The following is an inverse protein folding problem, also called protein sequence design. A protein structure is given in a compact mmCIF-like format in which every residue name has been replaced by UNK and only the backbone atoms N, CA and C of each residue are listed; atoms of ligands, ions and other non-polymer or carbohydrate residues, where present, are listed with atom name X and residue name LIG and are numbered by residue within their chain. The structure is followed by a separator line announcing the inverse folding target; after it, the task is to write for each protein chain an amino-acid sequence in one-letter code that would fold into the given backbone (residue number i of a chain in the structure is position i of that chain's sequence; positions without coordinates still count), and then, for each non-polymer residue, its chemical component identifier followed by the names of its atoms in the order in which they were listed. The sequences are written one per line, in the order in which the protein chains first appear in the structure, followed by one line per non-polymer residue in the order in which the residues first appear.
data_IF_497486780992
#
_entry.id   IF_497486780992
#
_cell.length_a   1.000
_cell.length_b   1.000
_cell.length_c   1.000
_cell.angle_alpha   90.00
_cell.angle_beta   90.00
_cell.angle_gamma   90.00
#
_symmetry.space_group_name_H-M   'P 1'
#
loop_
_entity.id
_entity.type
_entity.pdbx_description
1 polymer ?
#
# COMPACT_ATOMS: atom_id res chain seq x y z
N UNK A 1 -80.52 -21.77 4.49
CA UNK A 1 -81.93 -21.76 4.37
C UNK A 1 -82.37 -20.26 5.53
N UNK A 2 -82.82 -19.14 4.63
CA UNK A 2 -83.81 -18.31 5.01
C UNK A 2 -82.24 -16.81 5.09
N UNK A 3 -83.04 -16.15 4.54
CA UNK A 3 -82.55 -14.35 4.41
C UNK A 3 -83.15 -13.94 5.69
N UNK A 4 -82.01 -12.74 6.68
CA UNK A 4 -83.25 -11.38 6.52
C UNK A 4 -81.77 -10.20 6.40
N UNK A 5 -81.94 -9.46 5.22
CA UNK A 5 -81.17 -8.17 4.91
C UNK A 5 -82.03 -6.88 6.57
N UNK A 6 -80.99 -6.30 7.05
CA UNK A 6 -81.36 -4.63 7.20
C UNK A 6 -80.05 -3.91 6.69
N UNK A 7 -80.75 -2.70 6.20
CA UNK A 7 -80.08 -1.82 5.68
C UNK A 7 -79.55 -0.52 6.60
N UNK A 8 -78.29 -0.01 6.40
CA UNK A 8 -77.41 1.20 6.86
C UNK A 8 -78.20 2.36 7.54
N UNK A 9 -77.64 3.32 8.24
CA UNK A 9 -76.43 4.08 8.12
C UNK A 9 -75.15 4.22 9.00
N UNK A 10 -74.10 4.34 7.90
CA UNK A 10 -73.21 5.69 7.57
C UNK A 10 -73.27 6.09 8.76
N UNK A 11 -71.80 6.22 9.52
CA UNK A 11 -71.46 7.43 10.16
C UNK A 11 -69.01 7.25 10.12
N UNK A 12 -69.09 7.94 8.81
CA UNK A 12 -67.83 8.34 8.38
C UNK A 12 -66.89 8.71 9.06
N UNK A 13 -66.37 7.97 10.41
CA UNK A 13 -65.13 9.00 11.05
C UNK A 13 -63.68 8.32 10.38
N UNK A 14 -63.12 9.42 9.65
CA UNK A 14 -61.64 9.09 9.33
C UNK A 14 -60.60 9.67 10.64
N UNK A 15 -60.23 7.87 11.10
CA UNK A 15 -59.22 8.15 12.42
C UNK A 15 -57.79 8.34 11.45
N UNK A 16 -57.47 9.77 10.67
CA UNK A 16 -56.36 10.00 10.33
C UNK A 16 -55.06 10.13 11.55
N UNK A 17 -55.03 8.73 11.81
CA UNK A 17 -54.00 9.26 12.99
C UNK A 17 -52.47 9.34 12.05
N UNK A 18 -52.30 10.42 11.72
CA UNK A 18 -50.85 11.01 11.73
C UNK A 18 -49.83 10.34 12.73
N UNK A 19 -49.49 8.98 11.86
CA UNK A 19 -47.72 8.70 11.68
C UNK A 19 -47.10 9.50 11.83
N UNK A 20 -47.16 10.44 12.42
CA UNK A 20 -45.83 11.84 12.46
C UNK A 20 -44.52 11.07 13.34
N UNK A 21 -44.34 10.08 12.55
CA UNK A 21 -43.11 9.24 13.34
C UNK A 21 -42.04 10.52 13.01
N UNK A 22 -41.83 10.78 14.02
CA UNK A 22 -40.79 11.37 14.79
C UNK A 22 -39.27 10.71 14.43
N UNK A 23 -39.39 11.22 12.99
CA UNK A 23 -38.24 10.32 12.57
C UNK A 23 -37.06 10.78 13.21
N UNK A 24 -36.81 10.09 14.60
CA UNK A 24 -35.79 10.31 15.54
C UNK A 24 -34.07 10.59 14.61
N UNK A 25 -33.98 11.82 14.45
CA UNK A 25 -32.54 11.93 13.74
C UNK A 25 -31.71 11.08 13.85
N UNK A 26 -31.27 9.95 13.46
CA UNK A 26 -30.22 8.86 13.59
C UNK A 26 -28.74 9.16 12.67
N UNK A 27 -27.92 9.19 13.39
CA UNK A 27 -26.23 9.17 12.77
C UNK A 27 -26.62 8.28 11.53
N UNK A 28 -26.27 9.08 10.67
CA UNK A 28 -26.14 8.52 9.29
C UNK A 28 -24.80 9.25 8.63
N UNK A 29 -24.46 8.26 7.50
CA UNK A 29 -23.29 8.65 6.72
C UNK A 29 -23.72 7.94 5.05
N UNK A 30 -23.79 9.25 4.25
CA UNK A 30 -24.31 8.91 2.89
C UNK A 30 -23.64 9.10 1.92
N UNK A 31 -22.69 8.28 1.12
CA UNK A 31 -22.24 8.51 -0.05
C UNK A 31 -22.23 9.26 -1.26
N UNK A 32 -21.93 10.54 -1.75
CA UNK A 32 -22.21 11.39 -3.11
C UNK A 32 -21.08 10.90 -3.93
N UNK A 33 -21.90 10.08 -4.69
CA UNK A 33 -20.57 9.38 -6.16
C UNK A 33 -20.43 10.94 -6.98
N UNK A 34 -21.18 11.86 -7.24
CA UNK A 34 -21.13 12.98 -7.96
C UNK A 34 -20.06 13.63 -7.11
N UNK A 35 -19.94 14.09 -6.14
CA UNK A 35 -18.90 14.75 -5.20
C UNK A 35 -17.70 14.40 -4.86
N UNK A 36 -17.86 12.67 -4.77
CA UNK A 36 -17.15 11.76 -4.01
C UNK A 36 -17.14 12.29 -2.81
N UNK A 37 -17.84 12.16 -2.14
CA UNK A 37 -17.78 12.62 -0.84
C UNK A 37 -18.88 12.09 -0.15
N UNK A 38 -18.39 12.08 1.61
CA UNK A 38 -19.61 11.47 2.32
C UNK A 38 -19.97 12.68 3.20
N UNK A 39 -21.71 13.01 3.37
CA UNK A 39 -22.48 13.72 3.87
C UNK A 39 -22.84 12.71 5.36
N UNK A 40 -22.14 13.35 6.47
CA UNK A 40 -22.10 12.83 7.75
C UNK A 40 -23.27 13.42 8.79
N UNK A 41 -24.04 12.79 9.41
CA UNK A 41 -25.23 13.43 10.05
C UNK A 41 -24.81 12.94 11.57
N UNK A 42 -24.54 13.43 12.51
CA UNK A 42 -24.59 13.02 13.75
C UNK A 42 -24.71 14.34 14.46
N UNK A 43 -25.30 13.85 15.75
CA UNK A 43 -25.19 14.58 17.28
C UNK A 43 -23.77 14.84 18.04
N UNK A 44 -23.51 16.08 18.33
CA UNK A 44 -22.18 16.34 18.59
C UNK A 44 -21.93 15.80 20.67
N UNK A 45 -21.72 15.09 20.68
CA UNK A 45 -21.72 14.48 22.12
C UNK A 45 -21.12 15.65 23.36
N UNK A 46 -20.82 16.40 22.79
CA UNK A 46 -20.15 17.70 23.69
C UNK A 46 -21.55 18.90 23.45
N UNK A 47 -21.80 19.45 22.41
CA UNK A 47 -22.94 20.39 22.51
C UNK A 47 -24.34 19.57 22.45
N UNK A 48 -24.42 18.72 22.23
CA UNK A 48 -25.66 17.67 21.56
C UNK A 48 -26.97 18.33 20.63
N UNK A 49 -25.80 19.21 19.41
CA UNK A 49 -26.62 19.89 18.51
C UNK A 49 -26.31 18.26 17.04
N UNK A 50 -27.43 18.64 16.24
CA UNK A 50 -27.22 17.67 15.30
C UNK A 50 -26.50 18.53 14.00
N UNK A 51 -25.54 17.84 13.59
CA UNK A 51 -24.29 18.48 12.66
C UNK A 51 -24.19 18.06 11.81
N UNK A 52 -23.92 18.44 10.14
CA UNK A 52 -23.72 18.28 9.16
C UNK A 52 -22.31 18.40 8.57
N UNK A 53 -21.43 17.41 8.62
CA UNK A 53 -20.12 17.84 7.69
C UNK A 53 -19.84 17.01 6.62
N UNK A 54 -18.96 17.50 5.60
CA UNK A 54 -18.97 16.53 4.28
C UNK A 54 -17.43 16.31 4.42
N UNK A 55 -17.02 14.57 4.33
CA UNK A 55 -15.54 14.22 3.99
C UNK A 55 -15.78 14.08 1.78
N UNK A 56 -14.68 14.84 1.61
CA UNK A 56 -14.71 14.90 0.45
C UNK A 56 -13.11 13.16 0.77
N UNK A 57 -13.47 12.39 -0.32
CA UNK A 57 -12.70 10.91 -0.37
C UNK A 57 -11.50 11.35 -0.89
N UNK A 58 -10.28 11.18 -0.71
CA UNK A 58 -8.82 10.95 -0.79
C UNK A 58 -8.52 10.58 -2.28
N UNK A 59 -9.64 9.34 -2.67
CA UNK A 59 -9.42 8.30 -3.78
C UNK A 59 -9.44 8.90 -5.25
N UNK A 60 -9.63 10.31 -5.50
CA UNK A 60 -10.41 11.23 -6.57
C UNK A 60 -8.28 11.27 -7.45
N UNK A 61 -7.84 10.22 -7.70
CA UNK A 61 -6.50 10.27 -8.26
C UNK A 61 -6.21 9.19 -9.02
N UNK A 62 -5.27 9.57 -10.16
CA UNK A 62 -4.95 8.29 -11.16
C UNK A 62 -3.96 8.28 -11.12
N UNK A 63 -3.03 7.16 -10.35
CA UNK A 63 -1.70 7.43 -10.25
C UNK A 63 -0.83 6.34 -10.88
N UNK A 64 0.11 6.15 -11.71
CA UNK A 64 0.72 5.67 -12.45
C UNK A 64 2.20 5.59 -11.91
N UNK A 65 2.77 4.28 -11.27
CA UNK A 65 4.31 4.31 -10.59
C UNK A 65 5.18 3.65 -12.38
N UNK A 66 6.21 4.01 -12.73
CA UNK A 66 7.36 3.49 -12.75
C UNK A 66 8.19 2.74 -11.77
N UNK A 67 8.30 1.35 -11.27
CA UNK A 67 9.61 0.87 -10.54
C UNK A 67 10.97 0.47 -10.69
N UNK A 68 12.04 0.75 -10.51
CA UNK A 68 13.08 0.13 -11.44
C UNK A 68 14.08 0.03 -9.74
N UNK A 69 15.01 -0.94 -10.02
CA UNK A 69 16.30 -1.44 -8.94
C UNK A 69 17.30 -1.72 -9.64
N UNK A 70 18.18 -1.26 -9.04
CA UNK A 70 19.65 -1.18 -9.62
C UNK A 70 20.62 -2.00 -8.55
N UNK A 71 21.70 -2.71 -8.87
CA UNK A 71 22.07 -3.60 -7.94
C UNK A 71 23.49 -2.40 -7.90
N UNK A 72 24.32 -1.89 -6.70
CA UNK A 72 24.98 -0.83 -6.01
C UNK A 72 25.85 -1.57 -5.32
N UNK A 73 27.04 -2.25 -5.45
CA UNK A 73 27.88 -2.98 -4.11
C UNK A 73 26.79 -4.31 -3.90
N UNK A 74 26.93 -4.07 -2.66
CA UNK A 74 25.83 -5.11 -1.83
C UNK A 74 24.51 -4.69 -1.47
N UNK A 75 24.65 -3.21 -1.86
CA UNK A 75 23.07 -2.24 -2.00
C UNK A 75 22.01 -2.73 -3.33
N UNK A 76 20.73 -2.50 -3.17
CA UNK A 76 19.76 -2.27 -4.03
C UNK A 76 19.36 -0.78 -4.06
N UNK A 77 19.23 -0.25 -4.91
CA UNK A 77 19.03 1.44 -5.34
C UNK A 77 17.23 1.10 -5.94
N UNK A 78 16.09 1.16 -5.28
CA UNK A 78 15.14 1.38 -5.86
C UNK A 78 14.62 2.83 -6.22
N UNK A 79 13.72 2.77 -7.70
CA UNK A 79 13.74 4.26 -7.79
C UNK A 79 12.10 4.28 -8.23
N UNK A 80 11.64 5.32 -7.99
CA UNK A 80 10.32 5.54 -8.26
C UNK A 80 9.96 6.57 -9.02
N UNK A 81 9.25 6.47 -10.17
CA UNK A 81 8.65 7.64 -10.71
C UNK A 81 7.21 7.37 -10.90
N UNK A 82 6.44 8.42 -10.25
CA UNK A 82 5.26 8.28 -10.23
C UNK A 82 4.42 9.90 -11.24
N UNK A 83 3.19 9.30 -11.43
CA UNK A 83 2.50 10.37 -12.37
C UNK A 83 1.19 10.66 -12.18
N UNK A 84 0.18 11.32 -12.30
CA UNK A 84 -0.61 11.50 -11.83
C UNK A 84 -1.45 11.45 -13.43
N UNK A 85 -2.63 11.23 -13.85
CA UNK A 85 -3.32 11.28 -15.20
C UNK A 85 -3.89 12.41 -15.40
N UNK A 86 -3.92 13.12 -15.79
CA UNK A 86 -4.24 14.42 -16.98
C UNK A 86 -6.23 14.40 -16.38
N UNK A 87 -7.13 13.27 -16.16
CA UNK A 87 -8.25 12.77 -15.60
C UNK A 87 -8.34 13.06 -14.20
N UNK A 88 -7.17 12.81 -13.89
CA UNK A 88 -7.27 12.97 -11.99
C UNK A 88 -7.67 14.37 -11.88
N UNK A 89 -8.88 13.72 -10.66
CA UNK A 89 -9.55 15.63 -9.97
C UNK A 89 -8.54 15.73 -8.73
N UNK A 90 -7.78 15.00 -8.15
CA UNK A 90 -6.74 15.24 -6.69
C UNK A 90 -5.65 15.63 -7.69
N UNK A 91 -4.68 16.34 -6.47
CA UNK A 91 -3.20 16.35 -6.45
C UNK A 91 -2.45 15.19 -5.56
N UNK A 92 -1.85 14.32 -6.07
CA UNK A 92 -1.28 13.22 -4.80
C UNK A 92 -0.44 13.64 -3.99
N UNK A 93 -1.06 13.79 -2.72
CA UNK A 93 -0.33 14.30 -1.55
C UNK A 93 0.51 12.95 -0.91
N UNK A 94 0.13 11.94 -0.86
CA UNK A 94 0.86 10.49 -0.28
C UNK A 94 1.70 9.94 -1.08
N UNK A 95 2.49 9.64 -0.90
CA UNK A 95 2.71 8.51 -1.18
C UNK A 95 3.79 7.56 -0.37
N UNK A 96 3.10 6.26 0.03
CA UNK A 96 3.39 5.50 0.67
C UNK A 96 3.74 3.71 0.13
N UNK A 97 4.96 3.35 0.45
CA UNK A 97 4.88 1.79 0.18
C UNK A 97 4.85 1.05 1.38
N UNK A 98 4.15 0.68 1.96
CA UNK A 98 3.50 -0.06 3.46
C UNK A 98 3.61 -1.97 2.83
N UNK A 99 3.22 -2.61 3.76
CA UNK A 99 2.76 -3.76 4.46
C UNK A 99 4.46 -4.32 3.47
N UNK A 100 5.82 -3.78 3.77
CA UNK A 100 7.03 -4.48 3.89
C UNK A 100 6.97 -5.33 5.32
N UNK A 101 7.68 -6.66 5.35
CA UNK A 101 8.40 -7.15 6.43
C UNK A 101 9.29 -5.92 7.12
N UNK A 102 9.35 -6.17 8.54
CA UNK A 102 10.46 -5.67 9.47
C UNK A 102 11.66 -6.38 8.80
N UNK A 103 12.40 -5.38 7.93
CA UNK A 103 13.65 -5.31 7.11
C UNK A 103 14.89 -4.74 7.53
N UNK A 104 14.69 -4.25 8.84
CA UNK A 104 15.75 -3.75 9.31
C UNK A 104 15.83 -3.72 11.09
N UNK A 105 16.85 -3.93 11.24
CA UNK A 105 17.13 -3.60 12.91
C UNK A 105 16.94 -1.90 12.81
N UNK A 106 16.38 -1.45 13.70
CA UNK A 106 16.46 0.09 14.01
C UNK A 106 17.85 0.14 14.97
N UNK A 107 19.01 1.38 14.30
CA UNK A 107 19.84 1.30 15.34
C UNK A 107 19.61 1.83 16.59
N UNK A 108 20.47 1.47 17.19
CA UNK A 108 20.71 1.97 18.88
C UNK A 108 20.27 3.01 18.97
N UNK A 109 19.84 4.25 18.98
CA UNK A 109 19.59 5.38 18.72
C UNK A 109 19.50 5.99 20.75
N UNK A 110 20.57 7.20 20.34
CA UNK A 110 20.99 8.36 21.83
C UNK A 110 19.53 8.33 22.49
N UNK A 111 19.52 7.17 23.81
CA UNK A 111 18.55 7.46 24.74
C UNK A 111 18.32 8.76 25.10
N UNK A 112 16.91 9.00 25.39
CA UNK A 112 16.70 10.28 26.31
C UNK A 112 16.16 9.88 27.78
N UNK A 113 17.37 9.80 28.48
CA UNK A 113 17.18 9.81 29.96
C UNK A 113 16.96 10.85 30.84
N UNK A 114 16.98 11.88 30.14
CA UNK A 114 16.77 13.23 30.95
C UNK A 114 15.47 13.22 31.31
N UNK A 115 14.50 14.06 32.27
CA UNK A 115 13.24 14.41 32.54
C UNK A 115 13.01 15.53 32.12
N UNK A 116 11.74 15.67 31.20
CA UNK A 116 11.40 16.93 30.47
C UNK A 116 10.69 17.77 31.92
N UNK A 117 10.91 17.89 32.72
CA UNK A 117 10.15 18.20 33.70
C UNK A 117 10.89 18.78 34.65
N UNK A 118 11.86 18.27 35.14
CA UNK A 118 13.32 18.71 35.98
C UNK A 118 14.28 19.23 35.34
N UNK A 119 14.81 18.49 34.23
CA UNK A 119 16.41 18.67 33.39
C UNK A 119 15.72 19.20 32.03
N UNK A 120 14.88 20.08 31.83
CA UNK A 120 14.15 20.65 30.97
C UNK A 120 15.28 20.90 29.31
N UNK A 121 16.60 21.20 29.74
CA UNK A 121 17.33 21.73 29.16
C UNK A 121 18.45 20.34 28.41
N UNK A 122 18.80 19.21 29.21
CA UNK A 122 19.47 18.68 28.99
C UNK A 122 18.68 17.48 28.32
N UNK A 123 16.83 17.29 28.68
CA UNK A 123 16.45 16.91 27.68
C UNK A 123 16.51 16.96 26.28
N UNK A 124 16.03 18.97 26.25
CA UNK A 124 16.03 18.83 24.39
C UNK A 124 17.20 19.19 24.27
N UNK A 125 18.34 18.70 24.68
CA UNK A 125 19.58 18.49 23.64
C UNK A 125 19.56 17.10 23.48
N UNK A 126 19.43 15.99 24.21
CA UNK A 126 19.23 14.64 24.08
C UNK A 126 17.73 14.23 22.69
N UNK A 127 17.35 14.72 23.04
CA UNK A 127 16.21 14.67 22.24
C UNK A 127 16.33 14.97 20.60
N UNK A 128 17.26 16.50 20.37
CA UNK A 128 17.82 16.93 19.17
C UNK A 128 18.50 15.80 19.05
N UNK A 129 19.31 15.30 19.86
CA UNK A 129 20.51 14.45 19.07
C UNK A 129 20.35 13.38 18.87
N UNK A 130 18.77 12.69 19.34
CA UNK A 130 18.08 11.55 18.74
C UNK A 130 17.54 11.81 17.47
N UNK A 131 16.77 12.85 17.70
CA UNK A 131 16.37 13.75 16.41
C UNK A 131 17.39 13.32 15.14
N UNK A 132 18.54 13.75 15.24
CA UNK A 132 19.48 14.43 14.35
C UNK A 132 19.92 13.03 13.99
N UNK A 133 19.97 12.03 14.84
CA UNK A 133 20.50 10.85 14.40
C UNK A 133 19.95 10.02 13.15
N UNK A 134 18.40 10.05 14.39
CA UNK A 134 17.47 9.33 13.52
C UNK A 134 17.43 9.66 11.33
N UNK A 135 17.28 11.40 11.53
CA UNK A 135 17.35 11.84 10.42
C UNK A 135 18.20 11.48 9.66
N UNK A 136 19.73 11.44 10.25
CA UNK A 136 20.98 10.98 9.15
C UNK A 136 20.84 9.86 9.05
N UNK A 137 19.96 8.73 9.42
CA UNK A 137 20.08 7.18 9.20
C UNK A 137 19.41 7.18 8.33
N UNK A 138 17.89 7.80 8.60
CA UNK A 138 16.66 7.94 7.24
C UNK A 138 16.84 8.37 5.81
N UNK A 139 18.11 9.55 5.77
CA UNK A 139 18.51 9.97 4.60
C UNK A 139 19.49 9.61 4.22
N UNK A 140 19.45 8.53 4.24
CA UNK A 140 20.92 7.33 3.82
C UNK A 140 19.82 6.00 3.55
N UNK A 141 18.90 6.20 3.93
CA UNK A 141 17.82 4.59 2.94
C UNK A 141 17.12 5.49 2.40
N UNK A 142 16.06 6.67 2.87
CA UNK A 142 14.98 7.52 1.25
C UNK A 142 15.79 8.59 1.30
N UNK A 143 15.62 9.14 0.01
CA UNK A 143 15.82 10.48 -0.72
C UNK A 143 14.22 10.80 -0.88
N UNK A 144 14.20 11.96 -1.09
CA UNK A 144 13.18 12.23 -1.77
C UNK A 144 13.47 13.58 -2.76
N UNK A 145 12.58 13.84 -3.48
CA UNK A 145 12.83 15.04 -4.55
C UNK A 145 12.48 16.14 -3.85
N UNK A 146 12.89 17.58 -4.48
CA UNK A 146 12.59 18.73 -4.09
C UNK A 146 11.26 18.69 -4.02
N UNK A 147 10.93 19.88 -3.30
CA UNK A 147 9.08 19.66 -2.35
C UNK A 147 8.62 18.47 -1.70
N UNK A 148 9.36 17.17 -1.58
CA UNK A 148 8.65 16.34 -0.94
C UNK A 148 9.81 16.05 0.60
N UNK A 149 9.11 15.35 1.36
CA UNK A 149 9.99 15.22 2.73
C UNK A 149 10.00 13.54 2.64
N UNK A 150 11.07 12.46 2.99
CA UNK A 150 11.29 11.11 2.85
C UNK A 150 11.30 10.62 4.63
N UNK A 151 10.01 9.66 4.56
CA UNK A 151 10.30 9.09 6.25
C UNK A 151 10.30 7.92 6.17
N UNK A 152 10.61 7.37 7.66
CA UNK A 152 10.55 5.47 7.36
C UNK A 152 10.09 5.81 9.01
N UNK A 153 8.69 4.40 8.43
CA UNK A 153 7.96 4.35 9.47
C UNK A 153 7.86 2.82 9.97
N UNK A 154 8.29 2.38 11.36
CA UNK A 154 9.05 1.35 11.91
C UNK A 154 7.52 1.27 12.52
N UNK A 155 7.04 -0.07 12.49
CA UNK A 155 5.78 -0.72 13.85
C UNK A 155 6.37 -2.18 14.06
N UNK A 156 6.85 -1.76 15.18
CA UNK A 156 7.50 -3.32 15.87
C UNK A 156 6.88 -4.02 16.15
N UNK A 157 5.51 -3.61 16.54
CA UNK A 157 4.68 -4.86 17.75
C UNK A 157 4.04 -5.62 15.97
N UNK A 158 3.97 -4.93 15.34
CA UNK A 158 3.32 -5.81 13.75
C UNK A 158 4.25 -6.22 12.69
N UNK A 159 5.61 -5.91 13.31
CA UNK A 159 6.81 -6.61 12.49
C UNK A 159 7.44 -6.07 11.33
N UNK A 160 6.32 -4.95 10.87
CA UNK A 160 5.89 -3.97 9.27
C UNK A 160 7.11 -3.20 9.50
N UNK A 161 7.16 -2.57 8.07
CA UNK A 161 8.15 -1.05 8.16
C UNK A 161 7.28 -0.52 7.07
N UNK A 162 7.21 0.75 6.49
CA UNK A 162 6.87 1.77 5.54
C UNK A 162 7.94 2.65 5.19
N UNK A 163 7.95 2.81 3.77
CA UNK A 163 8.63 4.47 3.50
C UNK A 163 7.47 5.20 3.05
N UNK A 164 7.62 6.30 3.38
CA UNK A 164 6.66 7.26 3.52
C UNK A 164 7.04 8.68 2.74
N UNK A 165 6.53 9.20 1.67
CA UNK A 165 6.96 10.79 0.96
C UNK A 165 5.69 11.43 1.36
N UNK A 166 5.89 12.68 1.63
CA UNK A 166 4.42 13.96 1.60
C UNK A 166 5.32 15.10 0.98
N UNK A 167 4.50 15.69 0.56
CA UNK A 167 4.70 17.37 0.49
C UNK A 167 5.17 17.94 1.71
N UNK A 168 6.71 18.50 1.12
CA UNK A 168 7.18 19.21 2.50
C UNK A 168 6.30 20.80 2.89
N UNK A 169 6.45 20.93 4.11
CA UNK A 169 5.24 22.44 4.73
C UNK A 169 6.14 23.89 4.35
N UNK A 170 6.95 23.61 3.21
CA UNK A 170 7.43 25.08 2.86
C UNK A 170 6.71 26.07 1.60
N UNK A 171 6.47 27.45 1.69
CA UNK A 171 6.40 28.01 1.00
C UNK A 171 6.66 27.89 -0.49
N UNK A 172 7.36 26.99 -1.04
CA UNK A 172 7.90 27.41 -2.51
C UNK A 172 7.53 25.98 -3.15
N UNK A 173 6.41 25.29 -3.16
CA UNK A 173 5.64 24.06 -3.71
C UNK A 173 6.34 22.86 -3.63
N UNK A 174 5.86 22.33 -4.48
CA UNK A 174 4.81 21.55 -4.75
C UNK A 174 3.71 20.99 -3.78
N UNK A 175 1.87 21.71 -3.65
CA UNK A 175 1.00 20.78 -3.00
C UNK A 175 0.84 19.15 -3.50
N UNK A 176 2.02 18.67 -3.84
CA UNK A 176 1.98 17.09 -4.05
C UNK A 176 2.36 17.30 -5.72
N UNK A 177 1.38 16.05 -6.46
CA UNK A 177 1.96 15.45 -7.76
C UNK A 177 0.32 16.15 -8.50
N UNK A 178 0.32 16.90 -9.33
CA UNK A 178 -1.20 17.92 -9.82
C UNK A 178 -1.77 16.78 -11.60
N UNK A 179 -3.16 16.99 -11.69
CA UNK A 179 -2.79 16.29 -12.66
C UNK A 179 -2.21 16.33 -14.03
N UNK A 180 -1.78 15.76 -14.64
CA UNK A 180 -0.86 15.53 -15.61
C UNK A 180 0.76 15.81 -15.77
N UNK A 181 0.88 15.80 -14.46
CA UNK A 181 2.09 16.13 -13.71
C UNK A 181 2.79 14.95 -13.45
N UNK A 182 3.79 15.02 -13.63
CA UNK A 182 5.00 13.83 -13.13
C UNK A 182 6.12 13.71 -12.15
N UNK A 183 6.13 13.44 -11.11
CA UNK A 183 7.62 13.38 -10.24
C UNK A 183 8.50 12.16 -10.18
N UNK A 184 9.40 12.34 -10.58
CA UNK A 184 10.84 11.88 -10.22
C UNK A 184 11.61 11.92 -9.13
N UNK A 185 12.53 10.82 -8.60
CA UNK A 185 13.46 10.91 -7.43
C UNK A 185 13.24 10.68 -6.08
N UNK A 186 12.03 9.68 -6.00
CA UNK A 186 11.63 8.91 -5.01
C UNK A 186 12.63 7.84 -4.77
N UNK A 187 13.77 7.65 -3.76
CA UNK A 187 14.56 6.73 -3.63
C UNK A 187 14.47 5.86 -2.55
N UNK A 188 14.67 4.96 -2.88
CA UNK A 188 15.01 3.89 -1.06
C UNK A 188 16.47 2.78 -1.68
N UNK A 189 17.69 3.01 -0.78
CA UNK A 189 18.77 2.40 -0.71
C UNK A 189 18.61 1.41 0.76
N UNK A 190 18.71 0.03 0.15
CA UNK A 190 18.30 -1.50 0.88
C UNK A 190 19.10 -2.63 0.54
N UNK A 191 19.80 -3.10 1.40
CA UNK A 191 20.48 -4.25 0.80
C UNK A 191 19.62 -5.73 0.35
N UNK A 192 18.32 -5.65 1.08
CA UNK A 192 17.35 -6.56 0.60
C UNK A 192 17.04 -6.68 -0.65
N UNK A 193 16.49 -7.52 -1.50
CA UNK A 193 16.24 -8.28 -2.70
C UNK A 193 14.70 -7.51 -3.08
N UNK A 194 14.23 -7.59 -4.81
CA UNK A 194 13.34 -6.65 -4.52
C UNK A 194 12.16 -7.43 -4.85
N UNK A 195 10.96 -7.46 -4.11
CA UNK A 195 9.58 -7.98 -3.62
C UNK A 195 8.70 -7.37 -4.28
N UNK A 196 7.63 -7.94 -4.46
CA UNK A 196 6.62 -7.32 -4.85
C UNK A 196 5.36 -6.54 -3.84
N UNK A 197 5.23 -5.38 -3.67
CA UNK A 197 5.03 -4.91 -2.09
C UNK A 197 3.61 -3.92 -2.98
N UNK A 198 3.07 -3.06 -2.05
CA UNK A 198 1.91 -1.76 -2.63
C UNK A 198 2.13 -0.75 -2.58
N UNK A 199 1.89 0.51 -3.16
CA UNK A 199 2.19 1.83 -2.79
C UNK A 199 0.68 2.30 -2.76
N UNK A 200 0.64 3.02 -1.26
CA UNK A 200 -1.15 3.78 -0.65
C UNK A 200 -0.31 5.06 -1.21
N UNK A 201 -0.91 5.44 -1.81
CA UNK A 201 -1.51 7.11 -2.28
C UNK A 201 -2.90 7.51 -1.98
N UNK A 202 -2.50 9.29 -1.97
CA UNK A 202 -3.70 9.80 -1.19
C UNK A 202 -3.86 10.91 -2.17
N UNK A 203 -4.94 11.44 -2.41
CA UNK A 203 -5.34 13.03 -3.06
C UNK A 203 -5.47 13.97 -2.02
N UNK A 204 -4.77 14.91 -2.17
CA UNK A 204 -5.04 16.19 -1.19
C UNK A 204 -6.50 16.60 -1.10
N UNK A 205 -6.82 17.49 -0.32
CA UNK A 205 -7.93 17.62 0.33
C UNK A 205 -7.60 18.66 1.27
N UNK A 206 -9.30 19.22 1.55
CA UNK A 206 -8.96 20.98 2.09
C UNK A 206 -9.26 20.66 3.61
N UNK A 207 -9.87 18.94 3.69
CA UNK A 207 -9.93 18.70 5.42
C UNK A 207 -9.58 17.54 5.54
N UNK A 208 -7.91 16.86 5.42
CA UNK A 208 -8.02 15.62 5.21
C UNK A 208 -8.06 14.69 6.96
N UNK A 209 -8.13 15.57 8.15
CA UNK A 209 -8.71 14.71 9.32
C UNK A 209 -10.66 15.07 9.87
N UNK A 210 -11.10 15.11 8.53
CA UNK A 210 -12.56 15.01 8.29
C UNK A 210 -13.09 14.24 8.92
N UNK A 211 -12.58 13.10 9.71
CA UNK A 211 -13.39 11.56 10.13
C UNK A 211 -12.85 11.92 11.76
N UNK A 212 -11.85 12.74 12.40
CA UNK A 212 -11.74 13.16 13.64
C UNK A 212 -12.50 14.11 14.37
N UNK A 213 -13.34 13.33 15.41
CA UNK A 213 -14.20 14.27 16.36
C UNK A 213 -15.62 13.29 16.34
N UNK A 214 -15.48 12.52 15.73
CA UNK A 214 -16.93 11.85 15.23
C UNK A 214 -17.55 10.76 16.51
N UNK A 215 -18.76 10.88 16.99
CA UNK A 215 -18.78 10.61 17.73
C UNK A 215 -18.40 8.62 18.10
N UNK A 216 -18.03 8.55 19.05
CA UNK A 216 -17.16 7.14 19.75
C UNK A 216 -18.13 6.16 19.76
N UNK A 217 -18.82 5.97 18.72
CA UNK A 217 -20.19 4.69 18.70
C UNK A 217 -19.75 3.88 18.04
N UNK A 218 -19.98 2.56 18.25
CA UNK A 218 -19.93 1.00 17.09
C UNK A 218 -20.58 1.32 15.56
N UNK A 219 -21.39 2.10 15.52
CA UNK A 219 -22.12 3.05 13.94
C UNK A 219 -20.77 3.42 13.63
N UNK A 220 -20.38 4.87 14.51
CA UNK A 220 -19.31 5.82 13.49
C UNK A 220 -17.88 4.60 13.32
N UNK A 221 -17.08 3.88 14.44
CA UNK A 221 -16.23 2.97 14.12
C UNK A 221 -16.42 2.23 12.94
N UNK A 222 -17.33 1.51 12.61
CA UNK A 222 -17.36 1.04 11.56
C UNK A 222 -17.83 1.73 10.19
N UNK A 223 -18.35 3.02 10.24
CA UNK A 223 -18.47 3.54 9.12
C UNK A 223 -16.96 4.46 8.50
N UNK A 224 -15.93 5.14 9.86
CA UNK A 224 -15.02 5.12 9.90
C UNK A 224 -14.04 4.33 8.94
N UNK A 225 -13.98 3.33 9.19
CA UNK A 225 -13.29 2.22 8.77
C UNK A 225 -13.84 1.95 7.45
N UNK A 226 -14.65 1.91 7.03
CA UNK A 226 -15.47 1.72 5.38
C UNK A 226 -14.60 2.93 5.00
N UNK A 227 -15.20 4.08 5.38
CA UNK A 227 -14.59 5.40 4.68
C UNK A 227 -13.32 5.25 4.47
N UNK A 228 -12.56 5.31 5.49
CA UNK A 228 -10.82 4.97 5.62
C UNK A 228 -10.58 4.01 4.55
N UNK A 229 -10.77 2.84 4.81
CA UNK A 229 -10.89 1.41 3.24
C UNK A 229 -10.97 2.10 2.20
N UNK A 230 -11.83 2.97 1.82
CA UNK A 230 -11.61 3.70 0.53
C UNK A 230 -11.20 5.05 0.21
N UNK A 231 -10.45 5.38 1.42
CA UNK A 231 -10.07 6.40 0.96
C UNK A 231 -8.52 6.90 0.53
N UNK A 232 -7.92 5.72 -0.23
CA UNK A 232 -6.74 5.66 -0.82
C UNK A 232 -6.84 4.60 -2.56
N UNK A 233 -5.82 5.14 -3.06
CA UNK A 233 -5.40 3.85 -4.29
C UNK A 233 -4.47 3.34 -3.75
N UNK A 234 -4.26 1.80 -4.40
CA UNK A 234 -2.78 0.58 -4.59
C UNK A 234 -2.50 1.02 -5.29
N UNK A 235 -1.32 0.99 -5.47
CA UNK A 235 -0.58 0.73 -6.66
C UNK A 235 0.67 -0.39 -6.61
N UNK A 236 0.96 -1.59 -7.24
CA UNK A 236 2.32 -2.04 -6.80
C UNK A 236 3.21 -1.47 -7.42
N UNK A 237 4.32 -1.56 -6.72
CA UNK A 237 5.55 -1.81 -6.87
C UNK A 237 7.12 -2.71 -6.22
N UNK A 238 8.04 -2.60 -7.35
CA UNK A 238 9.43 -3.47 -6.01
C UNK A 238 9.23 -2.51 -5.27
N UNK A 239 9.73 -3.42 -4.27
CA UNK A 239 10.25 -2.36 -2.89
C UNK A 239 11.20 -3.79 -2.42
N UNK A 240 12.13 -2.92 -1.81
CA UNK A 240 12.91 -4.27 -0.35
C UNK A 240 12.11 -4.90 0.60
N UNK A 241 11.89 -5.95 0.40
CA UNK A 241 11.01 -7.19 0.64
C UNK A 241 11.95 -8.66 1.39
N UNK A 242 12.92 -8.98 0.47
CA UNK A 242 13.30 -10.14 0.38
C UNK A 242 14.87 -10.09 1.60
N UNK A 243 15.07 -10.38 2.72
CA UNK A 243 16.58 -10.39 3.38
C UNK A 243 17.34 -11.25 2.69
N UNK A 244 18.46 -10.75 2.42
CA UNK A 244 19.48 -11.59 1.94
C UNK A 244 20.47 -12.14 3.33
N UNK A 245 20.34 -13.57 3.42
CA UNK A 245 20.52 -14.15 4.86
C UNK A 245 22.30 -13.80 5.17
N UNK A 246 22.31 -13.68 6.15
CA UNK A 246 23.40 -13.69 6.71
C UNK A 246 24.26 -14.14 7.63
N UNK A 247 24.84 -15.40 7.82
CA UNK A 247 25.98 -15.56 6.52
C UNK A 247 25.01 -15.91 5.24
N UNK A 248 25.54 -16.15 4.05
CA UNK A 248 24.86 -16.51 2.95
C UNK A 248 24.69 -17.51 3.04
N UNK A 249 23.55 -17.76 2.61
CA UNK A 249 22.66 -19.24 2.13
C UNK A 249 21.92 -19.45 0.92
N UNK A 250 22.01 -19.64 -0.21
CA UNK A 250 21.23 -19.74 -1.04
C UNK A 250 20.01 -20.68 -1.15
N UNK A 251 20.36 -21.97 -0.32
CA UNK A 251 18.91 -22.58 -0.24
C UNK A 251 17.95 -21.54 1.27
N UNK A 252 18.31 -21.00 2.00
CA UNK A 252 17.71 -20.18 2.98
C UNK A 252 16.90 -18.83 1.82
N UNK A 253 17.87 -18.46 0.80
CA UNK A 253 17.37 -17.28 -0.05
C UNK A 253 16.52 -17.76 -0.63
N UNK A 254 16.55 -19.14 -1.32
CA UNK A 254 15.50 -19.64 -2.19
C UNK A 254 13.73 -19.94 -1.30
N UNK A 255 14.39 -20.46 0.04
CA UNK A 255 12.88 -20.56 1.07
C UNK A 255 12.07 -18.93 1.02
N UNK A 256 12.59 -17.64 1.56
CA UNK A 256 12.50 -16.97 1.82
C UNK A 256 11.84 -16.08 0.03
N UNK A 257 12.44 -16.15 -0.91
CA UNK A 257 11.84 -16.23 -2.20
C UNK A 257 10.51 -16.67 -2.42
N UNK A 258 10.70 -18.34 -1.90
CA UNK A 258 9.26 -19.26 -2.11
C UNK A 258 7.97 -18.39 -1.23
N UNK A 259 8.65 -18.27 -0.28
CA UNK A 259 7.47 -17.46 1.12
C UNK A 259 7.04 -16.13 0.39
N UNK A 260 7.44 -15.62 -0.20
CA UNK A 260 7.48 -14.33 -0.67
C UNK A 260 6.40 -14.47 -1.90
N UNK A 261 6.64 -15.39 -3.08
CA UNK A 261 6.10 -15.56 -3.98
C UNK A 261 4.48 -16.06 -3.76
N UNK A 262 4.55 -17.15 -2.30
CA UNK A 262 3.27 -17.45 -1.78
C UNK A 262 2.40 -16.32 -1.75
N UNK A 263 2.62 -15.51 -1.17
CA UNK A 263 1.72 -14.17 -0.56
C UNK A 263 1.20 -13.29 -1.95
N UNK A 264 1.71 -13.67 -3.06
CA UNK A 264 1.18 -13.13 -4.24
C UNK A 264 -0.32 -13.45 -4.86
N UNK A 265 -0.41 -15.12 -4.30
CA UNK A 265 -1.50 -15.42 -4.36
C UNK A 265 -3.02 -14.50 -3.53
N UNK A 266 -2.51 -13.75 -2.36
CA UNK A 266 -3.84 -13.39 -1.66
C UNK A 266 -4.20 -11.84 -2.45
N UNK A 267 -3.61 -11.70 -3.27
CA UNK A 267 -3.50 -9.90 -3.85
C UNK A 267 -4.01 -10.38 -5.37
N UNK A 268 -3.98 -11.47 -6.06
CA UNK A 268 -4.30 -12.01 -7.12
C UNK A 268 -3.33 -11.10 -8.22
N UNK A 269 -1.87 -11.57 -7.97
CA UNK A 269 -0.92 -11.02 -8.45
C UNK A 269 0.07 -12.12 -9.33
N UNK A 270 -1.03 -13.55 -9.07
CA UNK A 270 -0.82 -14.88 -9.53
C UNK A 270 -1.56 -15.71 -9.33
N UNK A 271 -2.14 -16.19 -10.47
CA UNK A 271 -3.33 -17.40 -10.52
C UNK A 271 -2.19 -18.75 -9.97
N UNK A 272 -3.24 -19.21 -8.69
CA UNK A 272 -2.76 -20.55 -8.43
C UNK A 272 -2.51 -20.99 -9.15
N UNK A 273 -2.45 -21.57 -10.48
CA UNK A 273 -1.86 -22.42 -11.90
C UNK A 273 -0.16 -22.52 -11.65
N UNK A 274 -0.21 -20.99 -12.00
CA UNK A 274 1.05 -20.35 -12.18
C UNK A 274 2.06 -20.59 -11.08
N UNK A 275 1.38 -20.24 -9.62
CA UNK A 275 2.07 -20.40 -8.66
C UNK A 275 2.25 -21.91 -8.12
N UNK A 276 1.61 -22.92 -8.29
CA UNK A 276 1.96 -24.51 -8.40
C UNK A 276 2.60 -24.86 -9.19
N UNK A 277 3.00 -24.42 -10.19
CA UNK A 277 4.33 -24.58 -11.26
C UNK A 277 5.61 -24.01 -10.54
N UNK A 278 5.47 -22.69 -9.74
CA UNK A 278 6.64 -22.27 -9.57
C UNK A 278 7.10 -23.02 -7.85
N UNK A 279 5.85 -23.49 -7.30
CA UNK A 279 6.44 -24.02 -6.27
C UNK A 279 7.57 -25.58 -6.42
N UNK A 280 6.65 -25.86 -7.20
CA UNK A 280 7.06 -27.55 -7.99
C UNK A 280 8.46 -26.93 -8.11
N UNK A 281 8.88 -25.87 -9.29
CA UNK A 281 10.54 -25.85 -8.90
C UNK A 281 11.29 -25.23 -7.97
N UNK A 282 10.65 -24.16 -6.74
CA UNK A 282 11.13 -24.26 -5.47
C UNK A 282 11.59 -26.09 -4.91
N UNK A 283 10.77 -26.49 -5.08
CA UNK A 283 10.61 -27.97 -3.94
C UNK A 283 12.25 -28.71 -4.91
N UNK A 284 12.43 -28.58 -6.12
CA UNK A 284 13.63 -28.80 -6.66
C UNK A 284 14.82 -27.90 -6.65
N UNK A 285 14.67 -26.60 -6.53
CA UNK A 285 15.63 -25.57 -6.59
C UNK A 285 16.60 -25.86 -4.78
N UNK A 286 15.65 -25.59 -3.99
CA UNK A 286 15.93 -25.62 -2.65
C UNK A 286 17.00 -27.14 -1.89
N UNK A 287 16.35 -28.18 -2.16
CA UNK A 287 17.94 -29.06 -1.46
C UNK A 287 18.65 -29.48 -2.74
N UNK A 288 18.41 -28.97 -3.99
CA UNK A 288 19.99 -28.90 -5.05
C UNK A 288 20.76 -27.87 -4.35
N UNK A 289 20.38 -26.89 -3.73
CA UNK A 289 20.80 -25.46 -3.32
C UNK A 289 21.83 -26.17 -2.03
N UNK A 290 21.08 -26.89 -1.24
CA UNK A 290 22.06 -27.42 -0.30
C UNK A 290 22.50 -28.61 -0.71
N UNK A 291 21.93 -29.23 -1.30
CA UNK A 291 23.83 -30.44 -2.25
C UNK A 291 24.48 -29.87 -2.28
N UNK A 292 24.41 -28.84 -2.88
CA UNK A 292 25.50 -27.87 -3.90
C UNK A 292 25.36 -28.75 -5.30
N UNK A 293 24.24 -28.82 -5.52
CA UNK A 293 24.28 -29.51 -7.00
C UNK A 293 23.87 -28.69 -8.25
N UNK A 294 24.32 -27.61 -8.57
CA UNK A 294 24.81 -26.55 -9.52
C UNK A 294 23.99 -27.17 -10.36
N UNK A 295 24.16 -28.07 -11.35
CA UNK A 295 23.09 -28.42 -12.53
C UNK A 295 21.97 -28.53 -12.45
N UNK A 296 20.76 -28.81 -11.59
CA UNK A 296 20.03 -29.38 -10.92
C UNK A 296 19.23 -28.10 -10.28
N UNK A 297 19.93 -27.05 -9.87
CA UNK A 297 19.86 -25.63 -9.10
C UNK A 297 19.51 -24.61 -10.51
N UNK A 298 20.39 -24.26 -11.31
CA UNK A 298 20.44 -23.99 -12.78
C UNK A 298 19.20 -24.02 -13.64
N UNK A 299 18.62 -25.80 -14.15
CA UNK A 299 17.64 -26.12 -14.40
C UNK A 299 16.10 -25.63 -14.13
N UNK A 300 16.28 -26.19 -12.62
CA UNK A 300 15.00 -25.26 -11.75
C UNK A 300 14.89 -23.46 -12.19
N UNK A 301 16.03 -23.32 -12.13
CA UNK A 301 16.04 -21.41 -11.95
C UNK A 301 15.57 -20.83 -13.68
N UNK A 302 16.17 -22.20 -14.50
CA UNK A 302 15.56 -22.21 -16.07
C UNK A 302 14.10 -22.31 -16.24
N UNK A 303 13.31 -23.27 -15.59
CA UNK A 303 11.94 -23.67 -15.68
C UNK A 303 11.31 -22.09 -15.01
N UNK A 304 11.90 -21.83 -13.78
CA UNK A 304 11.09 -20.22 -13.28
C UNK A 304 10.84 -19.22 -14.13
N UNK A 305 12.28 -18.97 -14.67
CA UNK A 305 12.29 -18.11 -15.66
C UNK A 305 11.77 -18.06 -16.99
N UNK A 306 11.54 -19.06 -17.92
CA UNK A 306 10.68 -19.73 -18.29
C UNK A 306 9.58 -19.29 -18.35
N UNK A 307 8.87 -19.86 -16.85
CA UNK A 307 7.17 -19.64 -16.51
C UNK A 307 6.94 -17.94 -16.50
N UNK A 308 8.22 -17.38 -15.83
CA UNK A 308 8.11 -15.78 -16.15
C UNK A 308 7.84 -15.02 -17.95
N UNK A 309 9.02 -15.66 -18.64
CA UNK A 309 8.95 -15.22 -20.15
C UNK A 309 7.59 -15.99 -20.59
N UNK A 310 7.28 -16.87 -20.47
CA UNK A 310 6.11 -17.50 -21.24
C UNK A 310 5.01 -16.52 -20.92
N UNK A 311 4.61 -15.84 -19.61
CA UNK A 311 3.65 -14.85 -19.63
C UNK A 311 3.56 -13.31 -19.92
N UNK A 312 5.18 -13.17 -20.20
CA UNK A 312 5.76 -11.80 -20.60
C UNK A 312 6.67 -12.06 -21.36
N UNK A 313 6.49 -12.07 -22.50
CA UNK A 313 7.55 -12.67 -23.32
C UNK A 313 8.76 -11.79 -23.78
N UNK A 314 7.98 -10.35 -23.86
CA UNK A 314 9.04 -9.32 -23.65
C UNK A 314 9.88 -9.00 -22.28
N UNK A 315 9.65 -9.60 -21.49
CA UNK A 315 10.48 -9.70 -19.95
C UNK A 315 11.65 -10.51 -20.09
N UNK A 316 12.93 -9.74 -20.73
CA UNK A 316 14.45 -10.60 -20.82
C UNK A 316 15.06 -10.29 -19.30
N UNK A 317 15.87 -11.08 -18.93
CA UNK A 317 16.57 -11.10 -17.97
C UNK A 317 17.74 -9.84 -17.85
N UNK A 318 17.87 -8.96 -18.93
CA UNK A 318 18.05 -7.79 -18.34
C UNK A 318 17.63 -6.57 -17.99
N UNK A 319 16.13 -6.80 -18.61
CA UNK A 319 15.13 -5.71 -17.95
C UNK A 319 14.57 -5.94 -17.05
N UNK A 320 14.97 -7.23 -15.72
CA UNK A 320 14.14 -7.51 -14.73
C UNK A 320 13.89 -6.41 -13.93
N UNK A 321 15.36 -5.41 -14.11
CA UNK A 321 15.08 -4.50 -12.97
C UNK A 321 14.37 -3.06 -13.22
N UNK A 322 13.70 -2.89 -14.69
CA UNK A 322 13.75 -1.74 -14.88
C UNK A 322 12.13 -1.58 -15.88
N UNK A 323 11.35 -0.91 -15.63
CA UNK A 323 9.91 -0.71 -16.11
C UNK A 323 9.88 0.23 -17.41
N UNK A 324 9.52 -0.23 -18.66
CA UNK A 324 9.41 0.53 -19.82
C UNK A 324 8.27 1.51 -19.67
N UNK A 325 8.05 2.17 -20.96
CA UNK A 325 7.28 3.37 -20.95
C UNK A 325 5.81 2.77 -21.20
N UNK A 326 5.62 1.69 -21.04
CA UNK A 326 4.07 0.64 -21.77
C UNK A 326 3.67 0.02 -20.65
N UNK A 327 4.74 -0.39 -19.84
CA UNK A 327 4.61 -1.68 -18.90
C UNK A 327 4.37 -0.75 -17.32
N UNK A 328 3.50 0.60 -17.38
CA UNK A 328 3.43 1.36 -16.19
C UNK A 328 2.60 0.56 -14.97
N UNK A 329 3.00 0.21 -13.73
CA UNK A 329 1.87 0.10 -12.86
C UNK A 329 0.88 0.71 -12.28
N UNK A 330 -0.70 0.52 -12.49
CA UNK A 330 -1.65 1.68 -12.43
C UNK A 330 -1.74 0.79 -11.05
N UNK A 331 -3.36 1.66 -10.71
CA UNK A 331 -3.92 1.70 -9.29
C UNK A 331 -4.76 -0.01 -9.40
N UNK A 332 -4.74 -0.28 -8.64
CA UNK A 332 -5.60 -2.15 -8.53
C UNK A 332 -6.90 -1.65 -8.54
N UNK A 333 -7.76 -2.67 -9.23
CA UNK A 333 -9.67 -2.53 -9.10
C UNK A 333 -9.82 -3.13 -7.56
N UNK A 334 -10.98 -1.71 -7.20
CA UNK A 334 -10.99 -2.01 -5.46
C UNK A 334 -12.90 -2.61 -5.34
N UNK A 335 -13.60 -1.92 -6.74
CA UNK A 335 -15.04 -2.32 -6.56
C UNK A 335 -14.88 -3.60 -7.22
N UNK A 336 -16.09 -4.66 -6.92
CA UNK A 336 -16.63 -5.56 -8.06
C UNK A 336 -16.43 -5.49 -9.24
N UNK A 337 -17.07 -4.08 -9.74
CA UNK A 337 -17.70 -3.35 -11.35
C UNK A 337 -16.09 -3.64 -11.89
N UNK A 338 -15.31 -2.89 -11.06
CA UNK A 338 -13.52 -2.62 -11.62
C UNK A 338 -13.15 -4.05 -11.84
N UNK A 339 -13.22 -5.25 -10.84
CA UNK A 339 -12.62 -6.00 -11.45
C UNK A 339 -12.77 -7.68 -12.58
N UNK A 340 -14.14 -6.65 -12.29
CA UNK A 340 -14.79 -7.26 -13.94
C UNK A 340 -14.46 -6.81 -14.94
N UNK A 341 -14.52 -5.27 -15.02
CA UNK A 341 -13.66 -4.43 -16.26
C UNK A 341 -12.28 -4.95 -16.79
N UNK A 342 -11.54 -5.30 -15.91
CA UNK A 342 -9.43 -5.28 -16.02
C UNK A 342 -9.82 -6.99 -14.61
N UNK A 343 -9.99 -7.34 -15.81
CA UNK A 343 -9.84 -9.18 -14.90
C UNK A 343 -7.98 -9.31 -14.72
N UNK A 344 -7.63 -9.67 -13.46
CA UNK A 344 -6.10 -9.92 -12.96
C UNK A 344 -5.17 -10.66 -14.33
N UNK A 345 -4.23 -10.27 -14.64
CA UNK A 345 -3.22 -11.15 -15.21
C UNK A 345 -3.19 -12.40 -14.77
N UNK A 346 -2.87 -13.73 -15.41
CA UNK A 346 -2.65 -14.90 -14.92
C UNK A 346 -1.24 -14.62 -14.12
N UNK A 347 -0.41 -14.10 -14.30
CA UNK A 347 1.08 -13.41 -13.68
C UNK A 347 1.20 -12.38 -13.97
N UNK A 348 1.02 -11.05 -12.51
CA UNK A 348 1.76 -9.70 -13.01
C UNK A 348 2.80 -9.18 -13.47
N UNK A 349 2.93 -8.50 -14.14
CA UNK A 349 4.74 -8.44 -14.77
C UNK A 349 5.40 -8.03 -13.96
N UNK A 350 5.27 -7.25 -12.68
CA UNK A 350 6.05 -6.49 -11.48
C UNK A 350 6.18 -8.01 -10.96
N UNK A 351 5.74 -8.96 -10.29
CA UNK A 351 5.67 -9.96 -9.45
C UNK A 351 7.10 -10.75 -10.66
N UNK A 352 6.54 -11.14 -11.72
CA UNK A 352 7.55 -11.55 -12.52
C UNK A 352 8.86 -11.19 -12.65
N UNK A 353 9.21 -9.82 -13.06
CA UNK A 353 10.33 -8.84 -12.91
C UNK A 353 11.32 -9.09 -11.55
N UNK A 354 10.44 -9.05 -10.58
CA UNK A 354 10.73 -9.21 -9.25
C UNK A 354 11.30 -10.43 -9.07
N UNK A 355 10.32 -11.86 -9.49
CA UNK A 355 11.52 -13.30 -9.66
C UNK A 355 12.73 -12.94 -10.50
N UNK A 356 11.97 -12.59 -11.81
CA UNK A 356 13.47 -13.01 -12.84
C UNK A 356 15.05 -12.49 -11.81
N UNK A 357 13.93 -10.85 -11.33
CA UNK A 357 15.63 -10.24 -10.64
C UNK A 357 16.31 -11.64 -9.37
N UNK A 358 15.99 -11.51 -8.81
CA UNK A 358 16.21 -12.66 -7.63
C UNK A 358 16.33 -13.55 -8.41
N UNK A 359 16.14 -14.44 -9.27
CA UNK A 359 16.66 -15.67 -9.57
C UNK A 359 17.93 -15.60 -10.34
N UNK A 360 18.06 -14.38 -11.12
CA UNK A 360 19.82 -13.70 -11.17
C UNK A 360 20.42 -13.78 -10.19
N UNK A 361 20.03 -12.96 -9.17
CA UNK A 361 21.19 -12.84 -7.73
C UNK A 361 21.33 -14.28 -7.49
N UNK A 362 20.43 -15.28 -7.56
CA UNK A 362 20.94 -16.15 -6.68
C UNK A 362 21.77 -17.28 -7.67
N UNK A 363 21.55 -17.11 -9.15
CA UNK A 363 22.55 -17.81 -9.82
C UNK A 363 24.01 -16.93 -9.89
N UNK A 364 23.92 -15.62 -9.92
CA UNK A 364 25.10 -15.12 -9.82
C UNK A 364 26.04 -15.40 -8.40
N UNK A 365 25.45 -15.45 -7.21
CA UNK A 365 25.74 -15.63 -5.80
C UNK A 365 26.60 -17.21 -6.28
N UNK A 366 25.63 -18.27 -6.71
CA UNK A 366 26.42 -19.60 -6.87
C UNK A 366 27.24 -20.00 -7.69
N UNK A 367 27.39 -19.17 -8.52
CA UNK A 367 28.76 -19.04 -9.69
C UNK A 367 30.07 -18.69 -9.01
N UNK A 368 29.93 -17.39 -8.64
CA UNK A 368 31.07 -16.80 -7.49
C UNK A 368 31.64 -17.57 -6.19
N UNK A 369 31.02 -18.58 -5.91
CA UNK A 369 31.30 -18.99 -4.95
C UNK A 369 30.92 -18.47 -3.35
N UNK A 370 30.30 -17.18 -3.27
CA UNK A 370 29.88 -16.42 -1.87
C UNK A 370 28.86 -16.73 -1.55
#
# INVERSE_FOLDING_TARGET
MKFSLFIRPMLAVPLLCLGLGLAHAQDSAVFDMQKNAWKLYYQDPETSQWLNKTYVQQNAIKPNIKSAVQVSGSEQIYRYRLSNSREAKQTIDLFRIWGLPLVYVIPNFPAVTANAKTENDKWTQQYWNQLISKRNFETKIIKAPKGWSGNLRVDENVGQTSFVWTPGLKDTDPDGISPGRTQDGFVVTRVELPGMARAKLTGATAEPWGLDNLPDTPYWSQKIDEIQDLDYVLVPVLAPVIPVPTPYSGAELARRLKTHVQSWGKYEHIHADVLTRLNRQFDVLIPALEMNNKPTARAAVAAMRKECTDHHRDLVDAKAGQDDDTQVSVALPRTPAQRIATPPPAFDRLAARALMFDLRYLVDRMDSGR
#
